data_IF_555637241159
#
_entry.id   IF_555637241159
#
_cell.length_a   1.000
_cell.length_b   1.000
_cell.length_c   1.000
_cell.angle_alpha   90.00
_cell.angle_beta   90.00
_cell.angle_gamma   90.00
#
_symmetry.space_group_name_H-M   'P 1'
#
loop_
_entity.id
_entity.type
_entity.pdbx_description
1 polymer ?
#
# COMPACT_ATOMS: atom_id res chain seq x y z
N UNK A 1 -11.97 -16.34 2.88
CA UNK A 1 -13.85 -16.44 1.98
C UNK A 1 -13.26 -17.65 1.16
N UNK A 2 -11.49 -17.07 -0.18
CA UNK A 2 -11.05 -17.51 -0.93
C UNK A 2 -10.80 -18.80 -0.69
N UNK A 3 -9.92 -19.21 0.39
CA UNK A 3 -9.36 -20.74 0.48
C UNK A 3 -10.83 -21.52 0.68
N UNK A 4 -11.67 -21.16 1.45
CA UNK A 4 -12.32 -22.09 1.79
C UNK A 4 -13.63 -22.27 0.19
N UNK A 5 -13.80 -21.61 -0.65
CA UNK A 5 -14.53 -21.72 -1.87
C UNK A 5 -14.09 -22.22 -2.95
N UNK A 6 -12.28 -22.41 -3.20
CA UNK A 6 -11.49 -22.86 -4.06
C UNK A 6 -11.66 -24.67 -3.25
N UNK A 7 -11.25 -24.72 -2.20
CA UNK A 7 -11.30 -26.19 -1.38
C UNK A 7 -9.99 -25.81 -0.93
N UNK A 8 -8.90 -25.09 -0.81
CA UNK A 8 -7.78 -24.80 -0.19
C UNK A 8 -6.97 -23.64 -0.84
N UNK A 9 -5.57 -23.57 -0.01
CA UNK A 9 -4.33 -22.42 -0.39
C UNK A 9 -4.07 -22.55 -1.35
N UNK A 10 -4.86 -23.18 -2.99
CA UNK A 10 -3.91 -23.19 -4.35
C UNK A 10 -4.49 -22.15 -5.17
N UNK A 11 -3.64 -21.82 -5.92
CA UNK A 11 -3.79 -20.76 -6.84
C UNK A 11 -2.96 -21.61 -8.35
N UNK A 12 -3.95 -21.65 -8.95
CA UNK A 12 -3.88 -22.16 -10.68
C UNK A 12 -2.57 -21.65 -11.21
N UNK A 13 -2.93 -20.43 -11.40
CA UNK A 13 -1.60 -19.33 -12.20
C UNK A 13 -1.26 -18.35 -11.61
N UNK A 14 -0.05 -17.83 -11.75
CA UNK A 14 0.92 -17.05 -11.01
C UNK A 14 0.68 -16.10 -12.58
N UNK A 15 0.85 -14.63 -12.27
CA UNK A 15 1.30 -14.09 -13.62
C UNK A 15 2.29 -12.96 -13.15
N UNK A 16 3.25 -12.23 -13.45
CA UNK A 16 4.11 -11.78 -12.61
C UNK A 16 4.23 -10.19 -13.72
N UNK A 17 3.49 -9.20 -13.51
CA UNK A 17 3.53 -8.45 -14.57
C UNK A 17 5.14 -7.65 -14.32
N UNK A 18 5.62 -7.28 -16.06
CA UNK A 18 6.94 -6.61 -15.80
C UNK A 18 6.52 -5.60 -17.01
N UNK A 19 7.48 -4.99 -17.21
CA UNK A 19 7.24 -4.21 -18.50
C UNK A 19 8.31 -4.60 -19.68
N UNK A 20 7.89 -4.42 -20.95
CA UNK A 20 8.63 -5.21 -22.13
C UNK A 20 10.24 -4.65 -21.83
N UNK A 21 11.09 -5.81 -22.31
CA UNK A 21 12.48 -5.43 -22.02
C UNK A 21 13.32 -4.34 -22.58
N UNK A 22 12.47 -4.74 -24.24
CA UNK A 22 13.36 -3.51 -25.64
C UNK A 22 12.76 -2.22 -25.09
N UNK A 23 11.81 -1.91 -23.84
CA UNK A 23 10.96 -0.42 -23.40
C UNK A 23 9.91 -0.36 -25.07
N UNK A 24 10.07 1.15 -24.98
CA UNK A 24 9.46 2.33 -26.23
C UNK A 24 10.26 2.98 -26.94
N UNK A 25 9.87 3.38 -27.71
CA UNK A 25 10.76 4.83 -28.26
C UNK A 25 9.28 5.21 -28.09
N UNK A 26 9.80 7.02 -28.51
CA UNK A 26 8.99 8.25 -28.60
C UNK A 26 7.82 8.07 -29.60
N UNK A 27 6.66 8.14 -29.50
CA UNK A 27 5.69 7.93 -30.73
C UNK A 27 5.18 6.41 -31.24
N UNK A 28 5.74 5.40 -30.28
CA UNK A 28 5.46 4.20 -30.74
C UNK A 28 5.32 3.12 -28.99
N UNK A 29 4.27 4.09 -28.31
CA UNK A 29 3.27 3.60 -27.43
C UNK A 29 2.05 3.20 -27.80
N UNK A 30 1.95 1.80 -27.34
CA UNK A 30 0.50 0.93 -28.02
C UNK A 30 0.44 0.18 -26.67
N UNK A 31 -0.56 -0.10 -26.43
CA UNK A 31 -1.29 -0.68 -25.46
C UNK A 31 -0.94 -2.64 -25.87
N UNK A 32 -0.75 -3.28 -25.32
CA UNK A 32 -0.39 -4.66 -25.73
C UNK A 32 0.25 -5.38 -23.98
N UNK A 33 -0.15 -6.83 -24.08
CA UNK A 33 0.42 -7.78 -23.49
C UNK A 33 0.59 -9.15 -24.21
N UNK A 34 2.04 -9.34 -24.06
CA UNK A 34 2.75 -10.86 -23.94
C UNK A 34 3.05 -11.50 -22.78
N UNK A 35 2.90 -12.89 -22.96
CA UNK A 35 3.77 -13.70 -22.32
C UNK A 35 5.16 -13.67 -22.50
N UNK A 36 6.26 -13.57 -22.31
CA UNK A 36 7.82 -13.53 -21.84
C UNK A 36 8.47 -13.85 -20.96
N UNK A 37 9.28 -14.03 -21.51
CA UNK A 37 10.38 -14.57 -20.24
C UNK A 37 10.82 -13.03 -18.94
N UNK A 38 11.09 -13.68 -18.20
CA UNK A 38 10.93 -12.87 -16.73
C UNK A 38 12.48 -12.61 -17.10
N UNK A 39 12.25 -11.28 -16.81
CA UNK A 39 13.14 -9.68 -16.63
C UNK A 39 14.16 -10.20 -15.54
N UNK A 40 13.64 -10.01 -14.10
CA UNK A 40 13.74 -9.89 -12.73
C UNK A 40 13.84 -11.24 -12.42
N UNK A 41 14.70 -12.07 -11.79
CA UNK A 41 14.78 -13.10 -11.04
C UNK A 41 13.57 -14.06 -10.33
N UNK A 42 12.79 -14.84 -10.66
CA UNK A 42 11.29 -14.60 -10.00
C UNK A 42 11.52 -15.04 -8.36
N UNK A 43 10.23 -14.41 -7.28
CA UNK A 43 10.59 -14.00 -6.08
C UNK A 43 9.82 -15.56 -5.92
N UNK A 44 9.54 -16.42 -6.74
CA UNK A 44 8.70 -17.76 -6.89
C UNK A 44 9.69 -18.87 -7.02
N UNK A 45 10.09 -19.83 -5.79
CA UNK A 45 10.44 -21.18 -5.74
C UNK A 45 9.50 -22.47 -5.75
N UNK A 46 10.51 -23.06 -6.41
CA UNK A 46 9.47 -24.49 -6.41
C UNK A 46 9.44 -25.40 -5.12
N UNK A 47 8.31 -25.88 -4.58
CA UNK A 47 8.93 -26.85 -3.21
C UNK A 47 9.06 -28.06 -4.03
N UNK A 48 9.35 -29.42 -2.89
CA UNK A 48 9.70 -30.59 -3.20
C UNK A 48 8.63 -31.28 -3.85
N UNK A 49 7.30 -30.42 -3.93
CA UNK A 49 6.16 -31.29 -4.72
C UNK A 49 5.65 -30.51 -5.78
N UNK A 50 6.96 -29.57 -6.42
CA UNK A 50 7.44 -28.74 -7.72
C UNK A 50 6.12 -28.17 -7.71
N UNK A 51 5.12 -27.20 -6.36
CA UNK A 51 4.50 -26.17 -6.66
C UNK A 51 5.64 -24.73 -5.98
N UNK A 52 4.97 -23.74 -6.66
CA UNK A 52 5.08 -22.48 -6.55
C UNK A 52 5.25 -22.26 -5.01
N UNK A 53 5.96 -21.88 -4.42
CA UNK A 53 5.86 -20.89 -2.77
C UNK A 53 7.23 -20.08 -2.74
N UNK A 54 6.73 -18.71 -1.73
CA UNK A 54 8.01 -17.39 -1.46
C UNK A 54 9.19 -18.32 -1.22
N UNK A 55 9.93 -17.82 -2.39
CA UNK A 55 11.36 -18.21 -2.44
C UNK A 55 12.10 -17.08 -1.64
N UNK A 56 11.54 -16.18 -0.54
CA UNK A 56 12.25 -15.51 0.29
C UNK A 56 12.20 -16.89 1.24
N UNK A 57 13.75 -17.32 1.91
CA UNK A 57 14.18 -18.12 3.07
C UNK A 57 14.05 -17.18 3.84
N UNK A 58 12.63 -16.77 4.84
CA UNK A 58 12.84 -16.13 5.90
C UNK A 58 14.03 -16.83 6.79
N UNK A 59 15.38 -16.04 7.35
CA UNK A 59 16.32 -16.42 7.52
C UNK A 59 15.76 -17.38 9.22
N UNK A 60 15.65 -18.56 9.21
CA UNK A 60 15.20 -19.15 10.59
C UNK A 60 16.24 -18.58 11.58
N UNK A 61 15.94 -17.11 12.13
CA UNK A 61 16.47 -17.43 13.76
C UNK A 61 16.48 -18.73 14.32
N UNK A 62 16.98 -19.40 14.07
CA UNK A 62 17.21 -20.61 15.64
C UNK A 62 17.99 -19.98 16.50
N UNK A 63 17.82 -18.68 17.26
CA UNK A 63 18.65 -18.88 18.12
C UNK A 63 19.01 -20.57 19.39
N UNK A 64 20.01 -21.04 18.98
CA UNK A 64 20.55 -21.91 19.67
C UNK A 64 20.05 -21.78 21.16
N UNK A 65 19.34 -22.14 21.86
CA UNK A 65 18.75 -22.59 23.49
C UNK A 65 20.41 -23.62 23.85
N UNK A 66 21.26 -23.22 23.87
CA UNK A 66 22.24 -23.77 24.70
C UNK A 66 22.66 -23.34 25.38
N UNK A 67 21.61 -23.42 27.11
CA UNK A 67 22.13 -23.95 28.72
C UNK A 67 23.10 -22.80 29.23
N UNK A 68 22.03 -21.50 29.58
CA UNK A 68 22.44 -21.43 30.91
C UNK A 68 22.75 -22.40 32.00
N UNK A 69 24.14 -22.84 32.36
CA UNK A 69 24.48 -23.30 33.57
C UNK A 69 26.17 -22.98 33.76
N UNK A 70 26.11 -21.89 34.84
CA UNK A 70 27.15 -21.74 35.87
C UNK A 70 27.59 -20.19 36.24
N UNK A 71 27.80 -20.56 37.40
CA UNK A 71 27.16 -19.25 38.36
C UNK A 71 29.01 -18.53 38.57
N UNK A 72 28.72 -17.05 38.43
CA UNK A 72 29.81 -16.23 38.89
C UNK A 72 30.93 -16.36 38.43
N UNK A 73 31.40 -15.37 37.25
CA UNK A 73 32.85 -14.24 37.14
C UNK A 73 32.33 -12.83 36.32
N UNK A 74 32.55 -11.71 36.98
CA UNK A 74 32.47 -10.73 36.53
C UNK A 74 32.05 -9.76 35.12
N UNK A 75 31.12 -8.89 35.33
CA UNK A 75 30.62 -7.74 34.75
C UNK A 75 31.98 -7.26 34.36
N UNK A 76 32.66 -7.64 32.79
CA UNK A 76 33.63 -6.78 32.43
C UNK A 76 33.16 -7.27 30.90
N UNK A 77 32.82 -6.18 30.30
CA UNK A 77 32.52 -5.71 28.45
C UNK A 77 32.39 -6.74 27.92
N UNK A 78 31.07 -7.14 27.36
CA UNK A 78 31.09 -8.12 26.10
C UNK A 78 30.36 -7.15 25.38
N UNK A 79 31.44 -6.20 24.67
CA UNK A 79 30.79 -5.82 22.95
C UNK A 79 30.79 -6.66 22.26
N UNK A 80 29.43 -7.65 21.98
CA UNK A 80 29.48 -8.53 21.10
C UNK A 80 28.74 -8.04 20.12
N UNK A 81 28.72 -7.10 18.75
CA UNK A 81 27.91 -6.89 18.11
C UNK A 81 26.92 -7.79 17.68
N UNK A 82 25.59 -7.20 17.94
CA UNK A 82 24.70 -6.90 17.74
C UNK A 82 23.92 -6.77 16.44
N UNK A 83 24.97 -6.89 15.19
CA UNK A 83 24.84 -6.18 14.11
C UNK A 83 24.05 -7.26 13.18
N UNK A 84 23.63 -8.40 13.24
CA UNK A 84 23.01 -9.23 12.41
C UNK A 84 21.36 -9.57 11.91
N UNK A 85 21.04 -8.60 13.12
CA UNK A 85 19.63 -9.01 12.51
C UNK A 85 18.61 -7.46 12.21
N UNK A 86 18.48 -7.06 11.18
CA UNK A 86 17.66 -6.11 10.46
C UNK A 86 16.61 -5.61 11.53
N UNK A 87 16.36 -4.05 11.80
CA UNK A 87 15.54 -3.69 12.55
C UNK A 87 13.75 -4.12 11.37
N UNK A 88 13.06 -4.47 12.64
CA UNK A 88 11.64 -5.26 11.75
C UNK A 88 11.18 -3.77 11.05
N UNK A 89 11.35 -3.10 11.06
CA UNK A 89 10.83 -2.13 10.02
C UNK A 89 11.87 -1.85 8.51
N UNK A 90 12.84 -2.58 8.32
CA UNK A 90 13.36 -1.99 7.21
C UNK A 90 13.38 -3.71 6.12
N UNK A 91 13.19 -5.02 6.61
CA UNK A 91 12.41 -5.66 5.80
C UNK A 91 11.24 -5.33 5.03
N UNK A 92 10.32 -5.15 5.43
CA UNK A 92 9.24 -4.73 4.82
C UNK A 92 9.21 -4.75 3.16
N UNK A 93 10.27 -3.81 2.86
CA UNK A 93 9.97 -3.00 1.66
C UNK A 93 10.34 -3.72 0.95
N UNK A 94 11.03 -5.13 1.05
CA UNK A 94 11.62 -6.21 0.16
C UNK A 94 10.43 -7.14 0.22
N UNK A 95 9.90 -7.18 0.87
CA UNK A 95 8.94 -8.12 1.04
C UNK A 95 7.78 -8.59 0.61
N UNK A 96 7.12 -7.50 -0.15
CA UNK A 96 5.96 -7.37 -0.59
C UNK A 96 5.67 -7.40 -1.86
N UNK A 97 6.90 -8.35 -2.85
CA UNK A 97 6.52 -8.99 -4.09
C UNK A 97 6.86 -10.31 -4.34
N UNK A 98 6.05 -11.05 -4.53
CA UNK A 98 6.37 -12.76 -5.31
C UNK A 98 5.94 -13.46 -3.09
N UNK A 99 5.14 -12.78 -2.29
CA UNK A 99 4.85 -13.00 -1.68
C UNK A 99 2.95 -12.86 -1.21
N UNK A 100 2.70 -14.42 -0.81
CA UNK A 100 1.54 -14.62 -0.71
C UNK A 100 0.87 -14.33 0.47
N UNK A 101 1.03 -12.89 0.96
CA UNK A 101 0.23 -12.07 1.40
C UNK A 101 0.81 -12.55 3.36
N UNK A 102 2.08 -13.28 3.63
CA UNK A 102 1.68 -13.66 4.76
C UNK A 102 1.53 -15.00 4.81
N UNK A 103 0.70 -15.66 4.07
CA UNK A 103 0.25 -17.24 4.11
C UNK A 103 1.14 -17.85 3.56
N UNK A 104 1.88 -18.75 4.51
CA UNK A 104 3.41 -19.67 4.19
C UNK A 104 2.88 -20.98 3.58
N UNK A 105 1.40 -21.25 3.54
CA UNK A 105 0.64 -22.45 3.36
C UNK A 105 -0.05 -22.52 1.54
N UNK A 106 0.29 -20.92 1.15
CA UNK A 106 -0.51 -20.85 -0.08
C UNK A 106 0.42 -21.73 -1.48
N UNK A 107 0.23 -21.80 -2.21
CA UNK A 107 0.44 -22.61 -3.20
C UNK A 107 0.41 -22.16 -4.80
N UNK A 108 1.50 -21.72 -5.67
CA UNK A 108 1.08 -21.36 -7.03
C UNK A 108 1.06 -22.93 -7.44
N UNK A 109 0.33 -23.09 -9.00
CA UNK A 109 0.45 -24.85 -9.40
C UNK A 109 1.50 -24.25 -10.43
N UNK A 110 1.29 -22.59 -11.46
CA UNK A 110 2.57 -22.25 -12.34
C UNK A 110 2.44 -20.67 -12.12
N UNK A 111 3.43 -20.26 -12.52
CA UNK A 111 4.05 -19.18 -12.07
C UNK A 111 5.03 -18.82 -13.72
N UNK A 112 4.32 -17.79 -14.30
CA UNK A 112 5.00 -17.01 -15.28
C UNK A 112 5.06 -15.40 -15.58
N UNK A 113 6.09 -14.67 -16.57
CA UNK A 113 5.82 -13.40 -16.45
C UNK A 113 4.83 -12.89 -17.85
N UNK A 114 4.43 -11.64 -17.30
CA UNK A 114 3.27 -11.07 -18.60
C UNK A 114 4.12 -9.47 -18.82
N UNK A 115 5.10 -9.37 -20.03
CA UNK A 115 4.69 -7.97 -20.27
C UNK A 115 4.10 -7.21 -20.49
N UNK A 116 3.88 -6.00 -20.50
CA UNK A 116 2.70 -5.53 -20.54
C UNK A 116 2.56 -3.83 -20.28
N UNK A 117 1.99 -3.21 -21.26
CA UNK A 117 1.84 -2.24 -21.23
C UNK A 117 0.49 -1.18 -21.96
N UNK A 118 -0.11 -0.59 -21.20
CA UNK A 118 -1.61 -0.02 -20.99
C UNK A 118 -2.58 -0.23 -20.12
N UNK A 119 -3.75 0.00 -19.79
CA UNK A 119 -4.75 0.21 -19.11
C UNK A 119 -5.10 -1.36 -18.89
N UNK A 120 -5.68 -1.51 -17.65
CA UNK A 120 -5.78 -2.97 -16.49
C UNK A 120 -7.01 -2.82 -17.62
N UNK A 121 -7.52 -3.14 -17.92
CA UNK A 121 -9.06 -3.56 -19.55
C UNK A 121 -7.65 -4.55 -20.39
N UNK A 122 -6.58 -4.23 -20.95
CA UNK A 122 -5.36 -4.74 -21.64
C UNK A 122 -5.22 -6.22 -21.39
N UNK A 123 -5.47 -6.95 -19.94
CA UNK A 123 -5.00 -8.33 -19.65
C UNK A 123 -5.85 -9.16 -19.92
N UNK A 124 -7.55 -8.45 -19.98
CA UNK A 124 -8.87 -9.32 -19.55
C UNK A 124 -9.01 -10.34 -21.06
N UNK A 125 -8.44 -9.94 -22.65
CA UNK A 125 -8.80 -10.84 -23.64
C UNK A 125 -7.77 -12.14 -23.18
N UNK A 126 -6.39 -11.66 -22.57
CA UNK A 126 -5.71 -12.97 -22.09
C UNK A 126 -6.06 -13.95 -20.96
N UNK A 127 -6.92 -13.29 -20.36
CA UNK A 127 -7.24 -14.02 -19.06
C UNK A 127 -8.77 -14.78 -19.31
N UNK A 128 -9.39 -14.25 -20.72
CA UNK A 128 -10.55 -15.17 -21.02
C UNK A 128 -10.17 -16.62 -22.00
N UNK A 129 -9.05 -16.09 -22.74
CA UNK A 129 -8.43 -17.33 -23.34
C UNK A 129 -7.57 -18.15 -22.64
N UNK A 130 -7.42 -18.68 -21.73
CA UNK A 130 -7.16 -19.32 -20.64
C UNK A 130 -8.28 -19.77 -20.28
N UNK A 131 -8.95 -20.63 -20.80
CA UNK A 131 -9.89 -20.91 -19.47
C UNK A 131 -9.84 -22.13 -18.81
N UNK A 132 -8.54 -22.84 -18.50
CA UNK A 132 -8.57 -23.95 -17.56
C UNK A 132 -7.96 -23.55 -16.24
N UNK A 133 -7.72 -22.23 -16.16
CA UNK A 133 -7.11 -21.88 -14.77
C UNK A 133 -8.60 -21.55 -14.15
N UNK A 134 -8.88 -22.00 -12.92
CA UNK A 134 -9.91 -21.34 -11.55
C UNK A 134 -10.12 -20.32 -11.26
N UNK A 135 -8.16 -20.12 -11.02
CA UNK A 135 -8.07 -18.90 -9.91
C UNK A 135 -7.04 -18.17 -10.69
N UNK A 136 -6.66 -17.14 -10.50
CA UNK A 136 -5.30 -16.38 -11.42
C UNK A 136 -4.91 -15.40 -10.71
N UNK A 137 -3.46 -15.18 -9.71
CA UNK A 137 -3.23 -14.10 -9.26
C UNK A 137 -2.06 -13.30 -10.15
N UNK A 138 -2.34 -11.36 -10.70
CA UNK A 138 -1.52 -10.94 -11.23
C UNK A 138 -0.91 -10.02 -10.29
N UNK A 139 0.52 -10.60 -9.52
CA UNK A 139 1.40 -10.32 -9.23
C UNK A 139 1.83 -8.86 -9.97
N UNK A 140 2.67 -7.76 -9.38
CA UNK A 140 2.86 -6.07 -9.81
C UNK A 140 1.58 -5.29 -10.49
N UNK A 141 0.65 -5.72 -9.87
CA UNK A 141 -0.19 -5.10 -10.60
C UNK A 141 -0.47 -3.42 -10.91
N UNK A 142 0.70 -3.42 -10.16
CA UNK A 142 0.96 -1.50 -10.52
C UNK A 142 1.62 -1.29 -11.58
N UNK A 143 2.05 -1.76 -12.87
CA UNK A 143 2.27 -1.97 -14.07
C UNK A 143 0.84 -1.70 -15.32
N UNK A 144 -0.12 -1.89 -14.65
CA UNK A 144 -1.38 -1.50 -14.92
C UNK A 144 -1.55 -0.14 -14.89
N UNK A 145 -2.41 0.89 -15.96
CA UNK A 145 -3.03 1.48 -15.91
C UNK A 145 -4.36 2.06 -15.39
N UNK A 146 -5.24 2.98 -15.29
CA UNK A 146 -6.58 3.13 -14.93
C UNK A 146 -7.00 3.06 -16.56
N UNK A 147 -7.72 2.29 -17.01
CA UNK A 147 -8.49 2.42 -18.23
C UNK A 147 -9.09 3.86 -18.46
N UNK A 148 -9.62 4.11 -17.89
CA UNK A 148 -10.57 5.84 -17.86
C UNK A 148 -10.34 6.56 -16.84
N UNK A 149 -9.01 6.85 -16.29
CA UNK A 149 -8.46 7.79 -15.07
C UNK A 149 -9.94 9.41 -15.08
N UNK A 150 -10.80 9.11 -13.42
CA UNK A 150 -11.33 10.35 -13.50
C UNK A 150 -12.73 10.23 -13.95
N UNK A 151 -12.72 8.74 -15.08
CA UNK A 151 -14.29 8.38 -15.53
C UNK A 151 -15.37 8.05 -14.68
N UNK A 152 -16.47 7.94 -15.16
CA UNK A 152 -17.61 6.70 -14.29
C UNK A 152 -17.27 6.05 -13.20
N UNK A 153 -16.69 4.94 -14.12
CA UNK A 153 -15.94 3.50 -13.89
C UNK A 153 -15.40 3.95 -12.33
N UNK A 154 -14.30 4.43 -13.12
CA UNK A 154 -13.21 4.99 -11.65
C UNK A 154 -14.03 5.72 -10.90
N UNK A 155 -14.77 6.57 -10.89
CA UNK A 155 -15.24 6.97 -9.95
C UNK A 155 -16.57 5.94 -8.79
N UNK A 156 -17.39 5.04 -9.91
CA UNK A 156 -18.00 4.20 -8.81
C UNK A 156 -17.02 3.39 -8.65
N UNK A 157 -15.76 2.78 -8.59
CA UNK A 157 -15.30 2.10 -7.92
C UNK A 157 -14.05 2.84 -6.87
N UNK A 158 -14.00 4.17 -7.23
CA UNK A 158 -13.58 4.57 -5.40
C UNK A 158 -14.39 4.84 -5.05
N UNK A 159 -15.97 5.41 -5.11
CA UNK A 159 -17.03 5.85 -4.27
C UNK A 159 -17.22 4.44 -3.44
N UNK A 160 -17.47 3.17 -3.77
CA UNK A 160 -17.53 1.75 -3.50
C UNK A 160 -16.63 1.47 -2.02
N UNK A 161 -15.19 2.15 -2.34
CA UNK A 161 -14.18 2.13 -1.19
C UNK A 161 -14.87 2.90 0.20
N UNK A 162 -16.10 2.61 0.86
CA UNK A 162 -15.82 3.39 2.01
C UNK A 162 -15.59 3.14 3.17
N UNK A 163 -14.75 3.43 3.97
CA UNK A 163 -14.26 3.42 5.42
C UNK A 163 -15.28 2.09 6.13
N UNK A 164 -14.47 1.34 6.93
CA UNK A 164 -14.60 0.59 7.77
C UNK A 164 -15.74 1.27 9.34
N UNK A 165 -17.01 1.30 9.46
CA UNK A 165 -17.90 1.89 10.12
C UNK A 165 -17.23 1.89 11.70
N UNK A 166 -16.62 1.79 12.50
CA UNK A 166 -15.77 1.69 13.42
C UNK A 166 -14.77 2.84 13.33
N UNK A 167 -13.87 2.84 12.09
CA UNK A 167 -12.92 3.68 11.85
C UNK A 167 -13.75 5.04 11.65
N UNK A 168 -14.69 5.18 11.14
CA UNK A 168 -15.73 5.95 10.86
C UNK A 168 -15.84 7.27 12.56
N UNK A 169 -16.74 6.56 13.03
CA UNK A 169 -17.30 6.39 14.33
C UNK A 169 -15.76 7.30 15.28
N UNK A 170 -14.90 6.51 15.04
CA UNK A 170 -13.63 7.43 15.97
C UNK A 170 -13.45 8.43 15.58
N UNK A 171 -13.23 8.80 14.15
CA UNK A 171 -13.12 9.81 13.32
C UNK A 171 -13.65 10.83 13.19
N UNK A 172 -15.06 10.50 13.64
CA UNK A 172 -16.59 11.78 13.83
C UNK A 172 -16.42 11.61 15.75
N UNK A 173 -15.90 11.03 16.21
CA UNK A 173 -15.76 11.24 17.91
C UNK A 173 -14.57 12.42 17.97
N UNK A 174 -13.41 12.27 17.58
CA UNK A 174 -12.33 13.38 17.38
C UNK A 174 -13.03 14.55 17.10
N UNK A 175 -13.42 14.41 15.45
CA UNK A 175 -14.33 15.88 15.06
C UNK A 175 -15.14 16.43 16.20
N UNK A 176 -15.93 15.64 16.58
CA UNK A 176 -17.36 16.34 17.71
C UNK A 176 -16.45 16.83 18.55
N UNK A 177 -15.39 16.03 19.26
CA UNK A 177 -15.12 16.14 20.61
C UNK A 177 -13.26 17.57 20.39
N UNK A 178 -12.50 17.33 19.62
CA UNK A 178 -11.62 18.41 19.29
C UNK A 178 -11.52 19.11 18.31
N UNK A 179 -12.68 18.83 17.53
CA UNK A 179 -12.19 19.96 15.82
C UNK A 179 -13.92 20.64 16.01
N UNK A 180 -14.64 20.50 17.14
CA UNK A 180 -16.08 21.37 16.79
C UNK A 180 -16.87 21.03 15.74
N UNK A 181 -16.91 19.85 15.23
CA UNK A 181 -17.17 19.11 13.80
C UNK A 181 -18.26 18.20 13.68
N UNK A 182 -19.00 18.13 13.32
CA UNK A 182 -20.03 17.45 12.56
C UNK A 182 -20.71 17.23 11.94
N UNK A 183 -21.32 16.13 11.03
CA UNK A 183 -21.80 16.13 9.43
C UNK A 183 -23.10 17.24 9.45
N UNK A 184 -23.60 17.69 10.67
CA UNK A 184 -24.93 18.05 10.37
C UNK A 184 -24.29 19.71 10.46
N UNK A 185 -23.37 20.06 11.35
CA UNK A 185 -22.82 21.45 11.11
C UNK A 185 -22.21 21.84 9.99
N UNK A 186 -21.33 20.65 9.86
CA UNK A 186 -20.61 21.13 8.51
C UNK A 186 -21.06 20.75 7.40
N UNK A 187 -22.51 20.72 7.27
CA UNK A 187 -23.33 20.04 6.11
C UNK A 187 -22.78 19.37 5.17
N UNK A 188 -22.45 17.89 5.62
CA UNK A 188 -22.06 17.06 5.02
C UNK A 188 -22.81 15.69 5.49
N UNK A 189 -24.05 15.43 4.45
CA UNK A 189 -24.99 15.00 4.31
C UNK A 189 -24.43 13.67 4.44
N UNK A 190 -24.49 12.46 5.36
CA UNK A 190 -23.77 11.43 4.69
C UNK A 190 -24.81 10.19 4.28
N UNK A 191 -24.85 9.13 3.49
CA UNK A 191 -25.60 8.32 3.05
C UNK A 191 -24.76 6.76 3.51
N UNK A 192 -25.37 5.84 4.25
CA UNK A 192 -24.67 4.62 3.96
C UNK A 192 -24.57 4.06 2.54
N UNK A 193 -25.37 3.80 1.90
CA UNK A 193 -25.65 3.19 0.58
C UNK A 193 -24.96 4.28 -0.38
N UNK A 194 -23.45 4.21 -0.42
CA UNK A 194 -23.18 5.08 -1.21
C UNK A 194 -23.52 5.27 -2.66
N UNK A 195 -24.24 4.17 -3.49
CA UNK A 195 -24.90 4.13 -4.38
C UNK A 195 -25.96 5.54 -4.73
N UNK A 196 -26.58 5.59 -3.58
CA UNK A 196 -27.75 7.21 -3.29
C UNK A 196 -26.90 8.21 -3.12
N UNK A 197 -25.87 8.15 -2.25
CA UNK A 197 -25.21 9.38 -1.93
C UNK A 197 -24.65 10.48 -3.15
N UNK A 198 -25.35 11.51 -3.84
CA UNK A 198 -25.32 12.19 -4.51
C UNK A 198 -25.75 13.82 -3.89
N UNK A 199 -24.64 14.62 -3.66
CA UNK A 199 -24.15 15.89 -3.47
C UNK A 199 -24.20 17.05 -4.74
N UNK A 200 -24.67 17.86 -4.71
CA UNK A 200 -24.13 18.99 -5.71
C UNK A 200 -22.73 19.56 -5.59
N UNK A 201 -21.99 19.70 -6.12
CA UNK A 201 -20.72 20.36 -6.13
C UNK A 201 -20.61 21.36 -5.33
N UNK A 202 -19.51 21.70 -4.61
CA UNK A 202 -19.24 22.71 -3.67
C UNK A 202 -21.21 22.99 -2.55
N UNK A 203 -21.25 22.04 -2.04
CA UNK A 203 -22.26 22.22 -1.15
C UNK A 203 -22.00 22.22 0.37
N UNK A 204 -20.93 21.12 0.15
CA UNK A 204 -20.37 20.60 1.84
C UNK A 204 -19.37 22.06 2.39
N UNK A 205 -20.04 22.10 3.47
CA UNK A 205 -19.26 24.04 4.17
C UNK A 205 -18.17 23.42 5.00
N UNK A 206 -17.57 22.01 5.56
CA UNK A 206 -16.80 21.67 5.84
C UNK A 206 -16.55 22.52 7.92
N UNK A 207 -15.77 21.16 8.52
CA UNK A 207 -16.02 21.67 9.79
C UNK A 207 -15.09 22.90 10.14
N UNK A 208 -14.99 23.78 11.20
CA UNK A 208 -14.29 24.96 11.64
C UNK A 208 -12.83 24.81 11.84
N UNK A 209 -11.64 24.08 10.82
CA UNK A 209 -10.84 23.71 10.97
C UNK A 209 -10.03 23.45 9.35
N UNK A 210 -8.34 24.00 10.03
CA UNK A 210 -7.88 23.31 8.32
C UNK A 210 -7.11 22.30 8.36
N UNK A 211 -7.34 21.33 7.33
CA UNK A 211 -6.66 20.21 7.21
C UNK A 211 -5.72 20.02 6.56
N UNK A 212 -4.62 19.43 7.05
CA UNK A 212 -3.46 18.95 6.12
C UNK A 212 -2.75 17.98 6.36
N UNK A 213 -2.42 17.40 5.45
CA UNK A 213 -1.57 16.08 5.13
C UNK A 213 -0.04 16.67 5.04
N UNK A 214 1.09 16.21 5.91
CA UNK A 214 2.47 16.51 5.83
C UNK A 214 3.10 15.43 5.55
N UNK A 215 3.61 14.97 4.44
CA UNK A 215 4.16 13.70 3.95
C UNK A 215 5.67 14.19 4.29
N UNK A 216 6.28 13.10 5.22
CA UNK A 216 8.20 13.65 5.57
C UNK A 216 8.82 12.61 5.29
N UNK A 217 8.68 11.21 5.95
CA UNK A 217 9.62 10.28 5.84
C UNK A 217 10.45 10.21 4.83
N UNK A 218 10.16 9.47 3.83
CA UNK A 218 10.77 8.73 2.48
C UNK A 218 10.89 10.30 1.54
N UNK A 219 10.23 11.29 1.56
CA UNK A 219 9.67 12.09 0.85
C UNK A 219 10.66 13.17 0.77
N UNK A 220 11.03 13.58 2.33
CA UNK A 220 12.02 14.48 2.57
C UNK A 220 13.72 13.96 1.57
N UNK A 221 13.80 12.66 1.60
CA UNK A 221 14.93 12.27 0.42
C UNK A 221 14.88 11.60 -0.64
N UNK A 222 13.85 11.79 -1.54
CA UNK A 222 12.90 11.23 -2.85
C UNK A 222 12.95 12.78 -3.52
N UNK A 223 11.90 13.78 -2.69
CA UNK A 223 11.47 14.96 -3.18
C UNK A 223 11.81 16.09 -2.62
N UNK A 224 13.01 16.44 -2.11
CA UNK A 224 13.56 17.74 -1.31
C UNK A 224 12.84 18.93 -1.90
N UNK A 225 12.94 19.15 -2.87
CA UNK A 225 12.96 20.80 -3.33
C UNK A 225 11.43 20.81 -3.52
N UNK A 226 10.62 19.92 -3.95
CA UNK A 226 8.99 19.64 -3.57
C UNK A 226 8.05 19.69 -2.57
N UNK A 227 9.12 19.54 -1.57
CA UNK A 227 8.62 19.91 0.34
C UNK A 227 9.33 20.82 0.92
N UNK A 228 8.20 21.26 1.14
CA UNK A 228 8.32 22.92 2.49
C UNK A 228 9.01 22.04 3.51
N UNK A 229 10.18 22.90 4.32
CA UNK A 229 10.41 22.86 4.95
C UNK A 229 9.76 23.21 6.48
N UNK A 230 9.60 22.77 7.30
CA UNK A 230 8.91 22.51 8.78
C UNK A 230 8.37 23.82 9.07
N UNK A 231 9.26 25.26 9.13
CA UNK A 231 8.83 26.74 9.41
C UNK A 231 8.31 26.93 8.15
N UNK A 232 8.66 26.40 6.66
CA UNK A 232 7.91 26.95 5.36
C UNK A 232 6.18 25.92 5.36
N UNK A 233 6.37 24.82 6.21
CA UNK A 233 4.96 24.73 5.96
C UNK A 233 3.87 25.15 7.41
N UNK A 234 4.57 25.65 8.42
CA UNK A 234 3.81 26.29 9.43
C UNK A 234 3.46 27.84 8.69
N UNK A 235 4.54 28.65 8.02
CA UNK A 235 4.15 30.01 7.98
C UNK A 235 3.11 29.62 7.12
N UNK A 236 2.92 28.89 6.14
CA UNK A 236 1.76 28.83 5.04
C UNK A 236 0.64 28.42 5.62
N UNK A 237 0.49 27.32 6.94
CA UNK A 237 -0.46 27.08 7.63
C UNK A 237 -1.21 28.45 8.45
N UNK A 238 -0.53 28.81 8.59
CA UNK A 238 -0.89 30.46 9.27
C UNK A 238 -1.11 31.52 8.67
N UNK A 239 -0.67 31.63 7.77
CA UNK A 239 -1.01 32.45 6.71
C UNK A 239 -2.48 31.98 5.93
N UNK A 240 -3.17 30.58 5.90
CA UNK A 240 -4.30 29.84 5.02
C UNK A 240 -5.64 30.18 6.45
N UNK A 241 -4.97 29.87 7.50
CA UNK A 241 -5.93 30.13 8.75
C UNK A 241 -6.22 31.82 8.82
N UNK A 242 -5.70 32.82 8.76
CA UNK A 242 -5.70 33.80 8.83
C UNK A 242 -6.74 34.01 7.61
N UNK A 243 -6.29 33.53 6.43
CA UNK A 243 -7.37 34.06 5.01
C UNK A 243 -8.41 33.56 5.37
N UNK A 244 -8.59 32.32 6.13
CA UNK A 244 -10.25 31.21 6.02
C UNK A 244 -10.68 31.67 7.18
N UNK A 245 -10.14 32.60 8.33
CA UNK A 245 -10.45 32.63 9.48
C UNK A 245 -10.56 30.94 10.09
N UNK A 246 -9.83 30.55 10.15
CA UNK A 246 -9.90 29.51 10.95
C UNK A 246 -9.09 29.50 12.11
N UNK A 247 -9.67 28.68 13.77
CA UNK A 247 -8.08 29.13 14.75
C UNK A 247 -7.85 27.33 15.17
N UNK A 248 -8.28 26.20 14.21
CA UNK A 248 -8.05 25.05 14.60
C UNK A 248 -7.52 24.56 13.00
N UNK A 249 -6.19 23.75 13.30
CA UNK A 249 -5.68 23.00 12.24
C UNK A 249 -5.36 21.45 13.05
N UNK A 250 -5.88 21.17 11.70
CA UNK A 250 -5.54 19.23 12.18
C UNK A 250 -4.72 18.74 11.19
N UNK A 251 -3.48 18.26 11.66
CA UNK A 251 -1.90 17.32 10.74
C UNK A 251 -2.17 16.18 10.70
N UNK A 252 -2.39 15.72 10.09
CA UNK A 252 -1.51 14.52 9.60
C UNK A 252 -0.62 14.15 9.06
N UNK A 253 0.22 13.56 10.02
CA UNK A 253 1.88 13.74 9.31
C UNK A 253 2.24 11.99 9.55
N UNK A 254 3.36 11.79 9.25
CA UNK A 254 4.47 10.91 9.52
C UNK A 254 5.46 10.87 9.96
N UNK A 255 5.95 12.53 10.21
CA UNK A 255 6.76 13.05 10.78
C UNK A 255 7.66 11.56 11.94
N UNK A 256 8.85 11.95 12.16
CA UNK A 256 9.12 11.36 13.60
C UNK A 256 9.25 12.27 14.88
N UNK A 257 9.23 11.25 15.81
CA UNK A 257 8.50 12.33 17.02
C UNK A 257 9.77 13.73 17.45
N UNK A 258 10.82 13.22 16.93
CA UNK A 258 11.69 14.93 16.77
C UNK A 258 10.95 16.17 16.02
N UNK A 259 10.82 15.56 15.20
CA UNK A 259 10.31 16.37 13.86
C UNK A 259 9.10 17.02 14.01
N UNK A 260 8.05 16.12 15.42
CA UNK A 260 6.54 16.33 15.57
C UNK A 260 6.32 17.70 16.70
N UNK A 261 7.56 17.42 17.29
CA UNK A 261 7.69 18.23 18.82
C UNK A 261 8.22 19.49 18.27
N UNK A 262 8.79 19.60 16.91
CA UNK A 262 9.30 20.96 16.22
C UNK A 262 8.19 21.61 15.51
N UNK A 263 7.18 20.86 15.19
CA UNK A 263 6.03 21.56 14.42
C UNK A 263 4.79 21.75 15.19
#
# INVERSE_FOLDING_TARGET
>A
QFIAESGGPFIDQVYVLQSYAEGWKEGTWEEKVDERPCIDQLLYSQDKHEYYRDGLVSPKCRLPLKALTLPGLLWKSCQLTASMCPVPGQLALKHGRGWFWGYEETRGLNVSCLSVQGSASIVAPLLLRNTSARSVMLDRAENLLHDHYGGKEYWDTRRSMVFARHLREVGDEFRSRHLNSTDDTDRIPFQEDWTKMKVKLGSALGGPYLGVHLRRKDFIWGHREDVPSLEGAVRKIRSLMKTHRLDKVFVATDAVRKEYEEL
#
